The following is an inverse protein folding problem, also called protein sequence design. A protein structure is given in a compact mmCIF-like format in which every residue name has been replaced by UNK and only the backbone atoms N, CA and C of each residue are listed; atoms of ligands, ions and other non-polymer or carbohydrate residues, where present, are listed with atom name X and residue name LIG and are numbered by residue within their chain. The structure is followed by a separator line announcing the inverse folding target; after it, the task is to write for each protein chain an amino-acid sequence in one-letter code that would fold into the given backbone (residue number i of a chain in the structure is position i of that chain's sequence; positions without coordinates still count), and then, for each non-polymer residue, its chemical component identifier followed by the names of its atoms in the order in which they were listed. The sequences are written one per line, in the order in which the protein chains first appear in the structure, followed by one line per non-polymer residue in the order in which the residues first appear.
data_IF_963344315021
#
_entry.id   IF_963344315021
#
_cell.length_a   1.000
_cell.length_b   1.000
_cell.length_c   1.000
_cell.angle_alpha   90.00
_cell.angle_beta   90.00
_cell.angle_gamma   90.00
#
_symmetry.space_group_name_H-M   'P 1'
#
loop_
_entity.id
_entity.type
_entity.pdbx_description
1 polymer ?
#
# COMPACT_ATOMS: atom_id res chain seq x y z
N UNK A 1 -12.02 6.78 11.01
CA UNK A 1 -13.11 5.72 10.77
C UNK A 1 -13.66 5.20 9.74
N UNK A 2 -13.61 4.06 9.54
CA UNK A 2 -13.78 2.57 8.08
C UNK A 2 -15.45 2.53 7.95
N UNK A 3 -15.62 2.69 6.53
CA UNK A 3 -17.28 2.05 6.55
C UNK A 3 -16.86 0.98 5.17
N UNK A 4 -17.50 0.31 5.14
CA UNK A 4 -17.52 -1.03 4.68
C UNK A 4 -18.72 -1.41 3.74
N UNK A 5 -18.57 -1.12 2.56
CA UNK A 5 -19.79 -0.92 1.38
C UNK A 5 -19.64 -2.19 0.83
N UNK A 6 -21.07 -3.03 0.61
CA UNK A 6 -20.99 -4.30 -0.58
C UNK A 6 -21.25 -3.53 -1.90
N UNK A 7 -21.10 -4.40 -2.83
CA UNK A 7 -21.30 -3.91 -3.99
C UNK A 7 -21.03 -4.93 -4.85
N UNK A 8 -22.08 -5.19 -6.00
CA UNK A 8 -22.25 -6.58 -7.01
C UNK A 8 -21.75 -5.26 -8.02
N UNK A 9 -21.00 -6.23 -9.01
CA UNK A 9 -20.13 -6.17 -10.05
C UNK A 9 -20.45 -7.37 -10.80
N UNK A 10 -19.68 -7.13 -12.29
CA UNK A 10 -20.30 -8.00 -13.50
C UNK A 10 -19.10 -8.93 -13.23
N UNK A 11 -18.96 -10.02 -13.11
CA UNK A 11 -17.77 -11.55 -12.72
C UNK A 11 -17.01 -11.19 -13.95
N UNK A 12 -16.84 -10.61 -15.04
CA UNK A 12 -15.75 -10.31 -15.80
C UNK A 12 -14.95 -9.04 -15.59
N UNK A 13 -15.56 -8.24 -15.12
CA UNK A 13 -14.95 -7.38 -14.66
C UNK A 13 -14.50 -7.13 -13.11
N UNK A 14 -14.51 -8.02 -12.67
CA UNK A 14 -14.59 -8.48 -11.04
C UNK A 14 -13.03 -9.44 -11.92
N UNK A 15 -13.01 -9.93 -12.47
CA UNK A 15 -11.66 -11.29 -13.31
C UNK A 15 -10.52 -9.72 -13.40
N UNK A 16 -11.26 -9.07 -14.34
CA UNK A 16 -9.92 -7.70 -15.08
C UNK A 16 -9.61 -7.27 -13.75
N UNK A 17 -10.43 -6.31 -12.75
CA UNK A 17 -10.10 -6.35 -11.72
C UNK A 17 -8.83 -6.93 -10.81
N UNK A 18 -9.10 -8.55 -10.91
CA UNK A 18 -8.15 -9.43 -10.23
C UNK A 18 -6.98 -9.11 -10.60
N UNK A 19 -7.08 -9.54 -12.37
CA UNK A 19 -5.51 -9.34 -12.97
C UNK A 19 -5.06 -7.86 -12.37
N UNK A 20 -5.55 -6.67 -12.51
CA UNK A 20 -4.82 -5.19 -12.20
C UNK A 20 -4.31 -5.67 -10.90
N UNK A 21 -5.34 -5.95 -10.37
CA UNK A 21 -4.65 -5.85 -8.64
C UNK A 21 -3.24 -6.69 -8.53
N UNK A 22 -3.54 -7.86 -8.89
CA UNK A 22 -2.05 -8.82 -9.22
C UNK A 22 -0.86 -7.75 -9.81
N UNK A 23 -1.16 -7.35 -10.97
CA UNK A 23 -0.25 -7.01 -12.21
C UNK A 23 -0.01 -5.00 -11.36
N UNK A 24 -0.50 -4.51 -10.83
CA UNK A 24 0.14 -3.34 -10.33
C UNK A 24 0.36 -3.51 -8.87
N UNK A 25 0.22 -4.44 -8.26
CA UNK A 25 1.01 -4.74 -6.89
C UNK A 25 -0.20 -4.42 -5.69
N UNK A 26 -1.20 -3.99 -5.75
CA UNK A 26 -2.17 -4.23 -4.87
C UNK A 26 -2.87 -4.64 -3.89
N UNK A 27 -2.83 -4.26 -2.38
CA UNK A 27 -2.66 -5.48 -1.44
C UNK A 27 -4.25 -6.18 -1.54
N UNK A 28 -5.22 -5.30 -1.91
CA UNK A 28 -6.13 -6.20 -1.81
C UNK A 28 -7.52 -5.39 -3.03
N UNK A 29 -8.28 -6.24 -3.57
CA UNK A 29 -9.58 -5.57 -4.37
C UNK A 29 -10.02 -4.58 -4.04
N UNK A 30 -10.21 -4.52 -2.70
CA UNK A 30 -10.94 -3.18 -2.02
C UNK A 30 -9.70 -2.14 -2.35
N UNK A 31 -8.57 -2.13 -2.25
CA UNK A 31 -7.65 -0.58 -2.41
C UNK A 31 -7.83 -0.52 -3.85
N UNK A 32 -7.89 -1.24 -4.80
CA UNK A 32 -7.91 -1.23 -5.78
C UNK A 32 -9.07 -0.39 -5.89
N UNK A 33 -9.66 -0.74 -5.53
CA UNK A 33 -11.48 0.07 -5.83
C UNK A 33 -11.65 1.35 -5.25
N UNK A 34 -10.58 1.36 -3.82
CA UNK A 34 -10.76 2.84 -2.75
C UNK A 34 -9.74 3.64 -4.03
N UNK A 35 -8.33 3.35 -4.94
CA UNK A 35 -7.79 3.95 -5.61
C UNK A 35 -8.66 4.37 -6.83
N UNK A 36 -9.26 3.60 -7.61
CA UNK A 36 -10.37 4.20 -8.64
C UNK A 36 -11.24 5.17 -7.75
N UNK A 37 -11.60 4.88 -7.20
CA UNK A 37 -13.13 6.37 -6.41
C UNK A 37 -12.27 7.12 -5.97
N UNK A 38 -11.03 7.31 -5.52
CA UNK A 38 -10.62 8.40 -5.42
C UNK A 38 -10.50 9.25 -6.88
N UNK A 39 -9.66 8.82 -7.75
CA UNK A 39 -9.62 9.46 -8.98
C UNK A 39 -10.46 10.01 -9.76
N UNK A 40 -11.95 9.68 -9.39
CA UNK A 40 -13.54 9.58 -9.61
C UNK A 40 -13.06 11.44 -8.95
N UNK A 41 -13.49 11.01 -7.52
CA UNK A 41 -14.11 11.99 -6.64
C UNK A 41 -12.74 13.32 -6.77
N UNK A 42 -11.88 12.71 -6.93
CA UNK A 42 -10.93 14.05 -6.50
C UNK A 42 -9.57 13.98 -7.83
N UNK A 43 -10.10 14.43 -8.68
CA UNK A 43 -9.56 14.42 -10.63
C UNK A 43 -8.29 15.27 -10.64
N UNK A 44 -7.91 16.36 -9.23
CA UNK A 44 -6.64 17.33 -9.35
C UNK A 44 -6.00 17.51 -8.52
N UNK A 45 -6.54 16.58 -7.43
CA UNK A 45 -6.07 16.88 -6.15
C UNK A 45 -5.23 15.16 -5.26
N UNK A 46 -4.74 14.35 -6.30
CA UNK A 46 -4.02 13.52 -5.56
C UNK A 46 -2.86 13.28 -6.45
N UNK A 47 -1.75 13.22 -5.21
CA UNK A 47 -0.75 13.01 -5.18
C UNK A 47 -0.01 11.43 -5.83
N UNK A 48 1.17 11.26 -5.98
CA UNK A 48 2.04 10.70 -7.01
C UNK A 48 1.54 9.59 -6.81
N UNK A 49 1.33 8.76 -5.58
CA UNK A 49 0.71 7.58 -5.10
C UNK A 49 -1.19 7.39 -5.14
N UNK A 50 -1.65 8.33 -5.95
CA UNK A 50 -3.12 8.16 -5.85
C UNK A 50 -4.07 8.68 -4.34
N UNK A 51 -3.40 9.10 -3.54
CA UNK A 51 -4.02 9.68 -2.28
C UNK A 51 -4.29 10.79 -2.53
N UNK A 52 -5.04 11.31 -1.59
CA UNK A 52 -5.87 12.64 -1.35
C UNK A 52 -4.48 13.07 -0.33
N UNK A 53 -3.71 14.56 -0.09
CA UNK A 53 -2.60 14.80 0.45
C UNK A 53 -2.69 14.58 2.15
N UNK A 54 -3.77 14.90 2.22
CA UNK A 54 -4.24 14.54 4.02
C UNK A 54 -4.61 12.70 4.00
N UNK A 55 -4.40 11.87 3.24
CA UNK A 55 -4.46 10.72 3.26
C UNK A 55 -3.07 10.03 3.17
N UNK A 56 -2.04 10.44 2.70
CA UNK A 56 -0.62 10.40 2.59
C UNK A 56 0.12 10.59 3.76
N UNK A 57 -0.32 12.25 4.60
CA UNK A 57 0.18 12.43 5.53
C UNK A 57 -0.14 11.43 6.53
N UNK A 58 -1.41 10.84 6.62
CA UNK A 58 -2.07 9.97 7.76
C UNK A 58 -1.26 8.63 7.75
N UNK A 59 -1.31 8.18 6.50
CA UNK A 59 -0.65 6.95 5.64
C UNK A 59 1.40 7.10 6.35
N UNK A 60 2.08 8.18 5.89
CA UNK A 60 3.50 8.23 6.20
C UNK A 60 3.47 8.33 7.77
N UNK A 61 2.18 9.39 8.85
CA UNK A 61 2.31 9.55 10.03
C UNK A 61 2.23 7.18 10.78
N UNK A 62 1.76 7.20 9.87
CA UNK A 62 1.32 5.58 10.59
C UNK A 62 2.36 4.40 10.25
N UNK A 63 2.74 4.76 9.09
CA UNK A 63 4.29 4.00 8.66
C UNK A 63 5.51 4.42 9.67
N UNK A 64 5.00 5.62 10.54
CA UNK A 64 6.54 5.66 11.31
C UNK A 64 6.10 5.23 12.93
N UNK A 65 4.80 4.59 13.04
CA UNK A 65 4.63 3.74 13.98
C UNK A 65 5.07 2.62 14.11
N UNK A 66 6.17 1.79 14.71
CA UNK A 66 6.63 0.30 15.19
C UNK A 66 4.75 -0.86 15.14
N UNK A 67 5.10 -1.34 14.26
CA UNK A 67 4.04 -2.33 14.56
C UNK A 67 4.83 -3.51 14.97
N UNK A 68 4.19 -4.43 16.38
CA UNK A 68 5.09 -5.25 17.03
C UNK A 68 6.18 -5.63 16.65
N UNK A 69 6.66 -4.92 17.31
CA UNK A 69 8.44 -5.24 17.50
C UNK A 69 9.22 -5.01 16.22
N UNK A 70 8.71 -4.17 15.67
CA UNK A 70 9.44 -3.80 14.02
C UNK A 70 11.03 -3.00 14.31
N UNK A 71 11.60 -3.10 14.07
CA UNK A 71 12.73 -2.42 13.74
C UNK A 71 12.72 -1.09 13.15
N UNK A 72 12.93 0.42 13.90
CA UNK A 72 12.24 1.79 13.43
C UNK A 72 13.90 2.38 13.07
N UNK A 73 14.02 2.22 11.73
CA UNK A 73 14.93 2.99 11.47
C UNK A 73 14.75 4.96 11.11
N UNK A 74 15.46 5.53 11.67
CA UNK A 74 15.31 6.66 12.04
C UNK A 74 16.58 7.74 11.52
N UNK A 75 17.62 7.24 11.28
CA UNK A 75 18.92 7.77 10.41
C UNK A 75 19.54 6.79 9.44
N UNK A 76 20.10 7.50 8.67
CA UNK A 76 20.78 6.79 7.46
C UNK A 76 21.64 6.03 7.60
N UNK A 77 21.80 6.53 9.24
CA UNK A 77 23.11 4.91 9.17
C UNK A 77 22.04 3.60 9.87
N UNK A 78 21.00 3.64 10.64
CA UNK A 78 20.24 3.36 10.68
C UNK A 78 19.77 1.74 9.69
N UNK A 79 19.38 2.08 8.49
CA UNK A 79 18.95 1.74 7.65
C UNK A 79 20.56 0.91 6.54
N UNK A 80 21.56 1.24 6.49
CA UNK A 80 22.95 0.80 6.28
C UNK A 80 23.49 -0.58 7.26
N UNK A 81 23.35 -0.26 8.79
CA UNK A 81 23.32 -1.06 9.38
C UNK A 81 22.20 -2.17 9.75
N UNK A 82 21.09 -1.90 9.25
CA UNK A 82 20.09 -3.39 9.33
C UNK A 82 20.28 -4.06 7.91
N UNK A 83 20.74 -3.84 7.01
CA UNK A 83 20.87 -4.26 5.76
C UNK A 83 22.21 -5.06 5.74
N UNK A 84 23.60 -4.75 6.65
CA UNK A 84 24.63 -5.15 6.90
C UNK A 84 24.65 -6.15 7.89
N UNK A 85 23.03 -6.24 8.21
CA UNK A 85 23.10 -7.39 9.49
C UNK A 85 22.22 -8.62 8.81
N UNK A 86 21.54 -8.53 8.02
CA UNK A 86 20.78 -9.38 6.98
C UNK A 86 21.84 -10.55 6.59
N UNK A 87 21.45 -11.73 7.02
CA UNK A 87 22.09 -13.18 6.73
C UNK A 87 21.12 -12.98 5.26
N UNK A 88 22.41 -13.02 4.02
CA UNK A 88 21.98 -14.04 3.18
C UNK A 88 21.21 -15.31 3.15
N UNK A 89 20.07 -15.75 2.26
CA UNK A 89 19.32 -16.63 2.55
C UNK A 89 20.19 -17.87 2.12
N UNK A 90 20.51 -18.69 3.14
CA UNK A 90 21.24 -20.01 2.83
C UNK A 90 20.43 -20.40 1.33
N UNK A 91 21.94 -20.28 0.36
CA UNK A 91 21.48 -21.06 -1.01
C UNK A 91 21.37 -22.56 -1.00
N UNK A 92 20.01 -22.93 -1.03
CA UNK A 92 19.78 -24.72 -1.13
C UNK A 92 20.25 -24.93 -2.05
N UNK A 93 20.97 -25.85 -1.95
CA UNK A 93 21.78 -26.98 -2.98
C UNK A 93 21.12 -27.86 -3.49
#
# INVERSE_FOLDING_TARGET
MNTTINISIPRTMYQDAKEVQKVEGYASISELIRHALRRVLYPSGLTANGFTPEFEDMVLESAKEPINHDVVLKTNKDIDDYFNKLKFPASNK
#
